data_IF_444077946435
#
_entry.id   IF_444077946435
#
_cell.length_a   1.000
_cell.length_b   1.000
_cell.length_c   1.000
_cell.angle_alpha   90.00
_cell.angle_beta   90.00
_cell.angle_gamma   90.00
#
_symmetry.space_group_name_H-M   'P 1'
#
loop_
_entity.id
_entity.type
_entity.pdbx_description
1 polymer ?
#
# COMPACT_ATOMS: atom_id res chain seq x y z
N UNK A 1 5.05 3.50 -5.03
CA UNK A 1 4.50 2.23 -4.70
C UNK A 1 4.64 1.41 -6.04
N UNK A 2 4.35 0.50 -5.63
CA UNK A 2 4.66 -1.35 -6.93
C UNK A 2 3.52 -2.13 -6.49
N UNK A 3 2.96 -2.47 -7.78
CA UNK A 3 1.42 -3.29 -7.90
C UNK A 3 1.70 -4.74 -6.74
N UNK A 4 3.05 -4.86 -6.67
CA UNK A 4 2.80 -6.62 -6.33
C UNK A 4 2.94 -6.31 -4.80
N UNK A 5 3.32 -5.19 -3.90
CA UNK A 5 3.38 -4.50 -2.18
C UNK A 5 1.81 -4.24 -2.11
N UNK A 6 1.28 -5.22 -2.04
CA UNK A 6 -0.25 -5.15 -1.77
C UNK A 6 -0.31 -4.96 0.06
N UNK A 7 -1.42 -4.42 0.87
CA UNK A 7 -1.29 -4.52 2.34
C UNK A 7 -0.96 -5.88 2.76
N UNK A 8 -1.54 -6.65 2.44
CA UNK A 8 -1.39 -8.45 2.75
C UNK A 8 -0.32 -9.00 2.80
N UNK A 9 0.46 -8.73 1.65
CA UNK A 9 1.57 -9.56 1.65
C UNK A 9 2.53 -8.60 2.60
N UNK A 10 2.26 -7.15 2.66
CA UNK A 10 2.81 -6.41 3.51
C UNK A 10 2.58 -6.47 5.16
N UNK A 11 1.38 -7.01 5.35
CA UNK A 11 1.16 -7.62 6.38
C UNK A 11 1.80 -8.98 7.05
N UNK A 12 1.88 -9.95 6.06
CA UNK A 12 2.73 -10.90 6.10
C UNK A 12 3.49 -11.11 6.61
N UNK A 13 4.57 -10.09 6.06
CA UNK A 13 5.96 -9.96 6.14
C UNK A 13 6.29 -9.21 7.35
N UNK A 14 5.49 -8.51 7.85
CA UNK A 14 5.69 -7.77 9.61
C UNK A 14 4.99 -9.11 10.13
N UNK A 15 4.12 -10.02 9.77
CA UNK A 15 3.97 -11.42 11.47
C UNK A 15 5.22 -11.77 11.25
N UNK A 16 5.89 -12.66 10.12
CA UNK A 16 7.06 -13.29 10.23
C UNK A 16 7.70 -12.65 10.86
N UNK A 17 8.06 -11.37 11.29
CA UNK A 17 9.22 -10.53 11.89
C UNK A 17 8.78 -10.20 12.70
N UNK A 18 7.50 -10.47 13.34
CA UNK A 18 7.27 -9.79 14.85
C UNK A 18 7.77 -10.80 15.93
N UNK A 19 8.21 -11.85 15.97
CA UNK A 19 8.88 -12.97 17.08
C UNK A 19 9.98 -12.34 17.13
N UNK A 20 10.74 -12.57 16.01
CA UNK A 20 12.70 -12.18 15.97
C UNK A 20 12.67 -11.60 14.95
N UNK A 21 13.79 -10.69 15.13
CA UNK A 21 14.88 -10.72 12.95
C UNK A 21 15.16 -11.39 12.73
N UNK A 22 14.81 -11.58 11.45
CA UNK A 22 15.08 -12.58 10.76
C UNK A 22 15.79 -12.20 9.49
N UNK A 23 17.04 -12.42 9.25
CA UNK A 23 17.86 -12.95 7.97
C UNK A 23 16.60 -12.52 6.09
N UNK A 24 17.47 -11.30 5.49
CA UNK A 24 16.55 -11.26 4.35
C UNK A 24 16.23 -12.44 3.36
N UNK A 25 17.43 -13.32 3.25
CA UNK A 25 16.98 -14.69 2.62
C UNK A 25 16.16 -15.43 2.93
N UNK A 26 16.45 -15.71 4.48
CA UNK A 26 15.54 -16.92 5.00
C UNK A 26 13.82 -16.24 4.67
N UNK A 27 13.64 -14.64 5.33
CA UNK A 27 12.49 -14.18 4.93
C UNK A 27 11.73 -14.31 3.69
N UNK A 28 12.78 -14.05 2.67
CA UNK A 28 11.98 -13.99 0.81
C UNK A 28 12.01 -15.37 0.89
N UNK A 29 12.37 -16.68 1.34
CA UNK A 29 12.15 -18.40 1.16
C UNK A 29 10.98 -18.51 2.27
N UNK A 30 10.56 -17.85 2.91
CA UNK A 30 9.58 -17.93 3.38
C UNK A 30 8.29 -17.22 3.06
N UNK A 31 8.28 -16.45 2.13
CA UNK A 31 7.12 -15.21 1.71
C UNK A 31 7.46 -15.75 0.25
N UNK A 32 8.20 -16.41 -0.37
CA UNK A 32 8.43 -16.61 -1.79
C UNK A 32 8.95 -18.29 -2.38
N UNK A 33 8.25 -18.98 -1.41
CA UNK A 33 8.82 -20.16 -1.40
C UNK A 33 8.82 -20.71 -3.24
N UNK A 34 10.18 -21.30 -3.79
CA UNK A 34 10.28 -21.64 -5.03
C UNK A 34 9.43 -22.78 -5.40
N UNK A 35 9.17 -23.86 -4.72
CA UNK A 35 8.33 -24.50 -5.44
C UNK A 35 6.52 -23.90 -5.52
N UNK A 36 6.61 -22.96 -5.91
CA UNK A 36 4.98 -22.59 -5.35
C UNK A 36 5.01 -22.15 -7.04
N UNK A 37 5.93 -22.02 -8.05
CA UNK A 37 6.11 -22.28 -8.66
C UNK A 37 5.52 -20.39 -9.92
N UNK A 38 5.97 -19.59 -9.19
CA UNK A 38 6.11 -17.95 -8.89
C UNK A 38 7.52 -17.53 -9.61
N UNK A 39 6.97 -17.43 -11.31
CA UNK A 39 8.46 -16.43 -11.90
C UNK A 39 8.89 -14.86 -11.24
N UNK A 40 7.40 -14.47 -10.76
CA UNK A 40 7.32 -13.15 -9.91
C UNK A 40 8.02 -12.95 -8.81
N UNK A 41 9.19 -12.27 -9.04
CA UNK A 41 9.64 -11.18 -7.50
C UNK A 41 9.04 -10.63 -6.98
N UNK A 42 8.02 -10.72 -5.57
CA UNK A 42 8.12 -9.58 -5.03
C UNK A 42 8.29 -9.04 -3.79
N UNK A 43 9.04 -9.70 -3.46
CA UNK A 43 9.66 -9.95 -1.73
C UNK A 43 10.55 -8.35 -2.01
N UNK A 44 11.15 -7.73 -2.82
CA UNK A 44 12.17 -6.94 -3.03
C UNK A 44 10.94 -5.32 -2.69
N UNK A 45 9.80 -5.52 -3.55
CA UNK A 45 9.23 -4.57 -3.59
C UNK A 45 7.64 -4.30 -2.09
N UNK A 46 7.52 -5.51 -1.49
CA UNK A 46 6.92 -5.71 -0.27
C UNK A 46 7.87 -5.31 0.98
N UNK A 47 9.29 -5.74 0.65
CA UNK A 47 9.81 -4.84 2.01
C UNK A 47 10.58 -3.43 1.58
N UNK A 48 10.79 -2.99 0.54
CA UNK A 48 10.50 -1.80 0.69
C UNK A 48 9.09 -0.43 1.04
N UNK A 49 8.23 -1.25 0.41
CA UNK A 49 7.04 -0.80 0.79
C UNK A 49 6.54 -1.09 2.78
N UNK A 50 7.09 -1.80 3.22
CA UNK A 50 7.14 -2.00 4.51
C UNK A 50 7.74 -1.09 5.61
N UNK A 51 9.05 -1.00 4.58
CA UNK A 51 9.99 0.25 5.09
C UNK A 51 10.10 1.80 5.17
N UNK A 52 9.45 2.14 4.09
CA UNK A 52 8.66 3.57 3.87
C UNK A 52 7.48 3.44 4.24
N UNK A 53 7.02 2.39 5.34
CA UNK A 53 5.63 2.57 5.88
C UNK A 53 6.30 2.40 7.63
N UNK A 54 7.20 2.64 7.76
CA UNK A 54 8.21 2.37 9.18
C UNK A 54 7.57 1.43 9.67
N UNK A 55 7.12 0.35 9.59
CA UNK A 55 6.44 -1.04 9.73
C UNK A 55 8.11 -1.82 10.36
N UNK A 56 8.52 -2.04 9.75
CA UNK A 56 10.27 -2.84 9.68
C UNK A 56 11.53 -1.94 9.47
N UNK A 57 12.49 -2.04 10.16
CA UNK A 57 13.98 -1.59 9.87
C UNK A 57 14.73 -3.07 9.16
N UNK A 58 15.48 -2.81 8.62
CA UNK A 58 16.59 -3.61 7.79
C UNK A 58 18.54 -3.29 8.12
N UNK A 59 19.01 -4.30 9.00
CA UNK A 59 20.27 -3.58 9.76
C UNK A 59 20.87 -5.15 9.14
N UNK A 60 21.97 -4.95 8.30
CA UNK A 60 23.04 -5.50 8.28
C UNK A 60 22.16 -7.00 7.71
N UNK A 61 21.63 -7.09 6.60
CA UNK A 61 20.63 -7.90 6.04
C UNK A 61 20.02 -9.09 6.94
N UNK A 62 19.10 -7.92 8.33
CA UNK A 62 18.56 -8.66 8.79
C UNK A 62 17.69 -7.68 9.14
N UNK A 63 16.20 -8.21 9.14
CA UNK A 63 15.05 -7.47 8.98
C UNK A 63 14.05 -7.87 9.99
N UNK A 64 13.52 -6.62 10.87
CA UNK A 64 12.99 -6.17 12.05
C UNK A 64 11.81 -5.72 12.22
N UNK A 65 11.27 -5.84 13.02
CA UNK A 65 9.80 -4.96 13.49
C UNK A 65 10.08 -3.63 14.06
N UNK A 66 10.33 -2.51 13.47
CA UNK A 66 10.19 -1.21 13.99
C UNK A 66 9.02 -0.67 14.69
N UNK A 67 7.87 -1.32 14.82
CA UNK A 67 6.66 -0.71 15.64
C UNK A 67 6.66 -1.60 16.54
N UNK A 68 5.75 -1.42 17.52
CA UNK A 68 4.93 -1.91 18.27
C UNK A 68 4.43 -3.18 18.27
N UNK A 69 4.28 -4.75 18.37
CA UNK A 69 3.90 -5.27 18.13
C UNK A 69 2.44 -5.65 17.95
N UNK A 70 2.02 -5.12 18.62
CA UNK A 70 0.12 -4.32 18.63
C UNK A 70 0.22 -3.98 17.27
N UNK A 71 0.61 -3.43 16.86
CA UNK A 71 0.35 -2.35 15.88
C UNK A 71 -0.25 -3.06 14.35
N UNK A 72 1.03 -4.51 14.51
CA UNK A 72 0.83 -5.09 13.54
C UNK A 72 0.44 -6.65 13.62
N UNK A 73 -0.39 -6.73 15.04
CA UNK A 73 -1.16 -7.89 15.78
C UNK A 73 -2.42 -8.25 14.91
N UNK A 74 -2.95 -7.43 14.34
CA UNK A 74 -3.85 -7.93 13.15
C UNK A 74 -3.76 -6.73 11.76
N UNK A 75 -4.33 -6.95 10.71
CA UNK A 75 -4.35 -6.21 9.72
C UNK A 75 -5.23 -5.04 9.96
N UNK A 76 -6.23 -4.81 10.30
CA UNK A 76 -7.03 -3.55 11.23
C UNK A 76 -5.73 -2.69 12.22
N UNK A 77 -5.06 -3.09 13.11
CA UNK A 77 -3.96 -2.24 13.75
C UNK A 77 -2.98 -1.69 12.72
N UNK A 78 -2.51 -2.45 11.58
CA UNK A 78 -1.57 -2.39 10.92
C UNK A 78 -2.55 -0.86 9.98
N UNK A 79 -3.38 -1.48 9.77
CA UNK A 79 -4.54 -0.01 8.77
C UNK A 79 -4.44 1.29 10.05
N UNK A 80 -4.44 1.20 10.77
CA UNK A 80 -5.29 2.13 12.25
C UNK A 80 -3.51 2.74 12.02
N UNK A 81 -2.68 1.94 11.91
CA UNK A 81 -1.16 2.83 12.92
C UNK A 81 -0.74 3.63 11.24
N UNK A 82 -1.04 3.19 10.09
CA UNK A 82 -0.32 3.15 9.30
C UNK A 82 -1.41 4.61 9.33
N UNK A 83 -2.75 4.92 9.14
CA UNK A 83 -3.58 6.26 9.15
C UNK A 83 -3.15 7.47 10.19
N UNK A 84 -2.60 6.43 11.11
CA UNK A 84 -2.19 7.36 12.30
C UNK A 84 -0.86 8.23 12.04
N UNK A 85 0.10 7.93 10.93
CA UNK A 85 0.97 8.10 10.36
C UNK A 85 1.00 9.28 9.12
N UNK A 86 -0.24 8.96 8.41
CA UNK A 86 -0.27 9.75 7.01
C UNK A 86 0.26 10.91 7.05
N UNK A 87 0.35 11.96 7.75
CA UNK A 87 0.88 13.14 7.65
C UNK A 87 3.09 13.25 7.80
N UNK A 88 3.38 11.86 8.28
CA UNK A 88 4.55 12.01 7.76
C UNK A 88 4.87 11.46 6.33
N UNK A 89 3.81 11.51 5.63
CA UNK A 89 4.26 10.76 4.33
C UNK A 89 3.59 11.61 3.31
N UNK A 90 3.24 13.22 3.52
CA UNK A 90 2.51 13.92 2.83
C UNK A 90 3.49 13.97 1.83
N UNK A 91 4.91 13.55 1.44
CA UNK A 91 5.70 14.02 0.31
C UNK A 91 5.27 12.97 -1.21
N UNK A 92 5.04 11.96 -0.77
CA UNK A 92 4.96 10.92 -1.01
C UNK A 92 3.96 10.51 -2.29
N UNK A 93 3.92 10.23 -3.38
CA UNK A 93 3.67 10.08 -4.74
C UNK A 93 1.60 9.86 -4.50
N UNK A 94 1.73 8.92 -3.50
CA UNK A 94 0.40 7.96 -2.40
C UNK A 94 -0.12 8.75 -2.07
N UNK A 95 0.30 9.90 -1.09
CA UNK A 95 -0.14 11.10 -0.30
C UNK A 95 -1.38 12.10 -1.29
N UNK A 96 0.01 12.88 -2.49
CA UNK A 96 -0.59 13.35 -3.35
C UNK A 96 -1.43 13.05 -4.43
N UNK A 97 -1.47 11.88 -4.54
CA UNK A 97 -2.82 11.20 -5.62
C UNK A 97 -3.93 11.03 -4.81
N UNK A 98 -3.86 10.61 -3.64
CA UNK A 98 -4.88 10.35 -2.79
C UNK A 98 -5.54 11.81 -2.64
N UNK A 99 -4.90 12.60 -2.27
CA UNK A 99 -5.70 14.62 -1.76
C UNK A 99 -6.14 14.47 -3.23
N UNK A 100 -5.61 14.88 -4.26
CA UNK A 100 -5.81 14.92 -5.75
C UNK A 100 -6.99 14.32 -6.10
N UNK A 101 -7.07 13.01 -5.96
CA UNK A 101 -8.35 11.99 -6.00
C UNK A 101 -9.56 12.74 -5.77
N UNK A 102 -9.47 13.32 -3.90
CA UNK A 102 -10.94 13.60 -3.20
C UNK A 102 -10.66 14.71 -3.73
N UNK A 103 -9.89 15.48 -4.61
CA UNK A 103 -9.91 17.41 -4.26
C UNK A 103 -10.64 17.41 -6.02
N UNK A 104 -11.20 16.30 -6.83
CA UNK A 104 -11.81 16.11 -7.91
C UNK A 104 -12.95 15.95 -8.27
N UNK A 105 -13.61 15.72 -6.59
CA UNK A 105 -15.17 14.98 -6.55
C UNK A 105 -15.85 13.78 -6.95
N UNK A 106 -16.77 14.74 -7.95
CA UNK A 106 -17.64 13.71 -8.74
C UNK A 106 -16.83 13.37 -10.32
N UNK A 107 -15.88 14.23 -10.38
CA UNK A 107 -15.49 14.18 -11.89
C UNK A 107 -14.38 12.74 -11.85
N UNK A 108 -13.93 12.19 -10.85
CA UNK A 108 -13.43 11.09 -10.67
C UNK A 108 -14.08 10.02 -11.64
N UNK A 109 -15.51 9.68 -10.94
CA UNK A 109 -16.31 8.80 -11.25
C UNK A 109 -16.20 8.98 -13.07
N UNK A 110 -15.85 9.78 -13.74
CA UNK A 110 -16.08 9.81 -15.28
C UNK A 110 -14.72 9.04 -16.22
N UNK A 111 -14.05 8.73 -14.99
CA UNK A 111 -12.86 8.50 -15.78
C UNK A 111 -12.44 6.54 -15.22
N UNK A 112 -12.91 5.58 -15.88
CA UNK A 112 -13.00 4.24 -15.81
C UNK A 112 -11.92 3.53 -16.04
N UNK A 113 -10.86 4.09 -16.76
CA UNK A 113 -9.86 3.69 -16.99
C UNK A 113 -8.32 4.27 -16.51
N UNK A 114 -7.72 3.03 -15.74
CA UNK A 114 -6.71 3.35 -15.13
C UNK A 114 -5.57 4.05 -16.00
N UNK A 115 -5.42 3.62 -16.97
CA UNK A 115 -4.67 4.54 -18.14
C UNK A 115 -4.68 6.15 -17.74
N UNK A 116 -6.10 6.20 -18.35
CA UNK A 116 -6.80 7.84 -18.24
C UNK A 116 -6.38 8.40 -16.81
N UNK A 117 -7.23 8.00 -15.48
CA UNK A 117 -6.83 8.32 -14.47
C UNK A 117 -5.01 8.34 -14.34
N UNK A 118 -4.26 7.62 -14.60
CA UNK A 118 -2.92 7.96 -14.71
C UNK A 118 -2.08 8.99 -15.30
N UNK A 119 -2.78 9.39 -16.21
CA UNK A 119 -2.36 10.51 -17.09
C UNK A 119 -3.07 11.96 -15.86
N UNK A 120 -4.02 11.82 -15.60
CA UNK A 120 -5.02 12.21 -15.22
C UNK A 120 -4.13 13.19 -14.08
N UNK A 121 -3.92 12.24 -13.00
CA UNK A 121 -3.31 12.43 -11.94
C UNK A 121 -1.79 13.10 -12.05
N UNK A 122 -1.33 12.21 -13.08
CA UNK A 122 0.10 12.97 -13.10
C UNK A 122 0.33 14.95 -13.67
N UNK A 123 -0.77 15.06 -14.33
CA UNK A 123 -0.87 16.46 -15.08
C UNK A 123 -1.10 17.26 -14.16
N UNK A 124 -2.45 16.80 -13.00
CA UNK A 124 -2.89 17.28 -12.06
C UNK A 124 -1.97 17.89 -10.80
N UNK A 125 -1.15 16.39 -9.97
CA UNK A 125 0.29 16.75 -9.39
C UNK A 125 1.66 17.36 -10.21
N UNK A 126 1.57 17.55 -11.71
CA UNK A 126 2.91 17.81 -11.93
C UNK A 126 3.91 16.52 -12.03
N UNK A 127 3.86 15.72 -11.74
CA UNK A 127 4.27 14.95 -11.38
C UNK A 127 4.17 13.30 -12.57
N UNK A 128 5.49 12.54 -12.43
CA UNK A 128 5.02 11.56 -13.71
C UNK A 128 4.25 10.20 -12.70
N UNK A 129 2.72 10.09 -13.06
CA UNK A 129 2.44 8.64 -12.36
C UNK A 129 1.73 7.63 -13.80
N UNK A 130 2.17 6.23 -13.37
CA UNK A 130 1.98 5.20 -14.08
C UNK A 130 1.07 4.39 -13.91
N UNK A 131 0.36 3.53 -14.89
CA UNK A 131 -0.71 2.59 -14.41
C UNK A 131 -0.09 1.69 -13.33
N UNK A 132 0.58 1.80 -13.21
CA UNK A 132 1.49 0.58 -11.98
C UNK A 132 0.96 0.84 -10.92
N UNK A 133 1.34 2.48 -10.87
CA UNK A 133 1.33 3.44 -9.41
C UNK A 133 -0.40 3.65 -9.42
N UNK A 134 -1.16 3.39 -10.19
CA UNK A 134 -2.50 3.64 -9.68
C UNK A 134 -2.93 2.45 -9.55
N UNK A 135 -2.70 1.28 -9.89
CA UNK A 135 -3.02 -0.23 -9.65
C UNK A 135 -2.37 -0.44 -8.29
N UNK A 136 -1.64 0.16 -7.92
CA UNK A 136 -1.11 0.02 -6.16
C UNK A 136 -2.11 0.64 -5.87
N UNK A 137 -1.94 1.82 -5.82
CA UNK A 137 -2.63 3.09 -4.83
C UNK A 137 -4.11 2.55 -4.72
N UNK A 138 -5.09 2.29 -6.00
CA UNK A 138 -6.17 1.68 -5.56
C UNK A 138 -6.12 0.26 -4.22
N UNK A 139 -5.58 -0.45 -4.30
CA UNK A 139 -5.04 -1.65 -2.89
C UNK A 139 -5.18 -0.95 -2.10
N UNK A 140 -4.40 0.41 -1.60
CA UNK A 140 -3.99 0.49 -0.46
C UNK A 140 -5.12 1.63 0.14
N UNK A 141 -5.21 2.52 -1.09
CA UNK A 141 -6.62 3.30 -0.51
C UNK A 141 -7.69 3.13 -0.45
N UNK A 142 -7.92 1.74 -0.69
CA UNK A 142 -9.39 0.83 -0.23
C UNK A 142 -8.99 0.03 1.56
N UNK A 143 -7.56 -0.01 1.74
CA UNK A 143 -7.12 -0.98 2.73
C UNK A 143 -7.26 -0.15 3.76
N UNK A 144 -7.22 1.06 3.38
CA UNK A 144 -6.73 2.62 4.92
C UNK A 144 -8.38 2.78 4.86
N UNK A 145 -8.85 2.62 3.88
CA UNK A 145 -10.67 2.86 4.14
C UNK A 145 -10.82 4.53 3.76
N UNK A 146 -9.49 5.20 2.80
CA UNK A 146 -10.42 5.94 1.60
C UNK A 146 -11.26 6.25 0.59
N UNK A 147 -12.25 4.88 0.58
CA UNK A 147 -13.05 3.97 -0.55
C UNK A 147 -13.35 2.95 -0.60
N UNK A 148 -13.76 2.52 -1.63
CA UNK A 148 -14.26 0.82 -1.93
C UNK A 148 -13.82 0.65 -3.20
N UNK A 149 -13.28 -0.62 -3.82
CA UNK A 149 -13.31 -0.82 -5.58
C UNK A 149 -14.92 -1.64 -5.39
N UNK A 150 -15.27 -0.80 -7.27
CA UNK A 150 -16.38 -1.18 -7.71
C UNK A 150 -15.96 -2.28 -8.41
N UNK A 151 -15.92 -3.59 -8.89
CA UNK A 151 -15.87 -4.72 -9.67
C UNK A 151 -14.35 -4.63 -9.50
N UNK A 152 -13.77 -5.03 -8.00
CA UNK A 152 -12.48 -5.34 -8.11
C UNK A 152 -10.98 -5.89 -8.76
N UNK A 153 -12.14 -7.01 -9.54
CA UNK A 153 -11.49 -7.82 -10.36
C UNK A 153 -11.52 -7.20 -11.61
N UNK A 154 -12.07 -6.09 -11.84
CA UNK A 154 -12.01 -5.61 -13.53
C UNK A 154 -10.61 -4.24 -13.21
N UNK A 155 -9.87 -4.67 -14.41
CA UNK A 155 -8.91 -3.82 -15.04
C UNK A 155 -9.57 -2.81 -14.50
N UNK A 156 -10.70 -1.96 -15.04
CA UNK A 156 -11.16 -0.61 -15.17
C UNK A 156 -11.90 -0.65 -13.33
N UNK A 157 -11.24 -1.42 -12.82
CA UNK A 157 -12.13 -1.26 -11.15
C UNK A 157 -11.51 -0.15 -10.95
N UNK A 158 -13.13 1.07 -9.71
CA UNK A 158 -13.59 2.01 -10.08
C UNK A 158 -13.48 1.95 -8.45
N UNK A 159 -12.41 3.32 -7.82
CA UNK A 159 -12.54 3.20 -6.48
C UNK A 159 -13.45 4.19 -6.60
N UNK A 160 -14.57 4.07 -5.55
CA UNK A 160 -15.69 4.80 -4.66
C UNK A 160 -15.08 5.66 -3.89
N UNK A 161 -15.14 6.92 -3.86
CA UNK A 161 -14.39 7.20 -2.24
C UNK A 161 -15.93 7.44 -1.39
N UNK A 162 -14.94 7.04 -0.68
CA UNK A 162 -15.78 7.11 1.01
C UNK A 162 -14.99 6.64 2.43
N UNK A 163 -14.53 8.13 3.02
CA UNK A 163 -13.46 8.12 3.89
C UNK A 163 -14.16 7.47 5.66
N UNK A 164 -15.27 7.21 5.89
CA UNK A 164 -15.62 6.80 7.00
C UNK A 164 -14.84 6.58 8.15
N UNK A 165 -14.34 4.99 7.34
CA UNK A 165 -13.34 4.06 7.80
C UNK A 165 -11.83 5.19 8.45
N UNK A 166 -11.66 5.77 7.35
CA UNK A 166 -10.00 6.52 7.78
C UNK A 166 -10.52 7.42 8.82
N UNK A 167 -11.77 7.90 9.07
CA UNK A 167 -12.14 9.05 9.74
C UNK A 167 -12.42 8.72 11.28
N UNK A 168 -12.81 7.26 11.29
CA UNK A 168 -12.71 6.31 12.64
C UNK A 168 -11.41 5.85 12.97
N UNK A 169 -10.05 5.77 12.18
CA UNK A 169 -8.85 5.42 12.76
C UNK A 169 -8.77 6.54 13.61
N UNK A 170 -8.89 7.72 12.69
CA UNK A 170 -8.13 9.27 13.00
C UNK A 170 -8.68 9.97 14.35
N UNK A 171 -10.02 9.46 14.68
CA UNK A 171 -10.68 10.29 15.52
C UNK A 171 -10.87 9.73 16.92
#
# INVERSE_FOLDING_TARGET
MQPSAIPERVYALCREVVRIPIEETKLKALLEPQNLGGKQEYFGNVRAAAEELGLISTKENVISLAVDKNEVKTMENMRRYINLQMEQVSDSLFYKVTRQYFDMDAEVLKHTSVSKMSDLMGRSIGEKVIEEDMRAWRFWTAFLGFGYMHEPTSAAGILLPNAATFLNDVI
#
